data_IF_599737810240
#
_entry.id   IF_599737810240
#
_cell.length_a   1.000
_cell.length_b   1.000
_cell.length_c   1.000
_cell.angle_alpha   90.00
_cell.angle_beta   90.00
_cell.angle_gamma   90.00
#
_symmetry.space_group_name_H-M   'P 1'
#
loop_
_entity.id
_entity.type
_entity.pdbx_description
1 polymer ?
#
# COMPACT_ATOMS: atom_id res chain seq x y z
N UNK A 1 -12.97 -10.81 19.86
CA UNK A 1 -13.58 -9.19 19.66
C UNK A 1 -12.17 -8.71 19.12
N UNK A 2 -11.88 -7.97 17.57
CA UNK A 2 -10.80 -7.93 16.88
C UNK A 2 -11.03 -6.65 17.15
N UNK A 3 -10.43 -5.68 17.76
CA UNK A 3 -10.62 -4.15 18.04
C UNK A 3 -10.04 -4.06 16.50
N UNK A 4 -10.18 -3.42 15.58
CA UNK A 4 -9.70 -2.89 14.57
C UNK A 4 -8.26 -1.73 15.02
N UNK A 5 -7.24 -2.23 15.08
CA UNK A 5 -5.84 -1.78 15.62
C UNK A 5 -5.43 -1.29 14.05
N UNK A 6 -5.68 0.45 13.66
CA UNK A 6 -5.34 0.74 12.79
C UNK A 6 -3.40 0.35 12.31
N UNK A 7 -3.61 -0.43 11.29
CA UNK A 7 -2.59 -1.16 10.73
C UNK A 7 -2.30 -0.35 9.24
N UNK A 8 -1.71 0.67 9.23
CA UNK A 8 -1.46 1.46 8.28
C UNK A 8 -1.36 0.35 6.63
N UNK A 9 -2.41 0.30 5.81
CA UNK A 9 -2.37 -0.64 4.46
C UNK A 9 -1.78 -0.87 3.35
N UNK A 10 -1.11 0.14 3.50
CA UNK A 10 0.14 0.21 2.54
C UNK A 10 0.68 -1.26 1.99
N UNK A 11 0.86 -1.71 3.19
CA UNK A 11 1.91 -2.88 2.64
C UNK A 11 0.97 -4.09 2.14
N UNK A 12 -0.59 -4.51 2.50
CA UNK A 12 -1.35 -5.37 2.55
C UNK A 12 -2.59 -5.04 1.04
N UNK A 13 -2.29 -4.01 0.40
CA UNK A 13 -3.77 -3.81 -0.79
C UNK A 13 -3.52 -5.02 -1.48
N UNK A 14 -4.06 -5.71 -2.25
CA UNK A 14 -4.07 -6.92 -3.18
C UNK A 14 -3.67 -6.06 -4.17
N UNK A 15 -4.41 -4.95 -4.79
CA UNK A 15 -3.81 -4.32 -6.20
C UNK A 15 -2.52 -3.30 -6.47
N UNK A 16 -1.64 -3.21 -5.20
CA UNK A 16 -0.31 -2.54 -5.55
C UNK A 16 0.45 -3.19 -6.63
N UNK A 17 0.44 -4.32 -7.16
CA UNK A 17 1.38 -5.36 -8.18
C UNK A 17 0.65 -6.19 -8.47
N UNK A 18 -0.61 -6.80 -8.26
CA UNK A 18 -1.77 -7.57 -9.52
C UNK A 18 -2.64 -7.16 -8.97
N UNK A 19 -3.22 -7.12 -10.00
CA UNK A 19 -4.99 -6.93 -10.01
C UNK A 19 -5.60 -7.85 -10.39
N UNK A 20 -6.89 -8.90 -9.65
CA UNK A 20 -7.74 -9.68 -10.24
C UNK A 20 -9.13 -9.10 -11.24
N UNK A 21 -9.49 -9.75 -11.43
CA UNK A 21 -10.51 -9.35 -13.11
C UNK A 21 -10.21 -8.19 -13.61
N UNK A 22 -9.15 -7.80 -14.41
CA UNK A 22 -8.49 -6.67 -14.66
C UNK A 22 -8.69 -7.05 -16.00
N UNK A 23 -9.57 -5.63 -16.71
CA UNK A 23 -9.05 -5.56 -18.26
C UNK A 23 -8.02 -4.87 -18.50
N UNK A 24 -7.42 -4.76 -19.24
CA UNK A 24 -6.08 -3.45 -19.93
C UNK A 24 -5.54 -3.56 -21.60
N UNK A 25 -5.51 -2.18 -21.61
CA UNK A 25 -5.46 -2.07 -23.01
C UNK A 25 -3.95 -1.62 -22.99
N UNK A 26 -3.32 -1.98 -24.43
CA UNK A 26 -2.28 -1.17 -24.44
C UNK A 26 -1.91 -0.85 -25.65
N UNK A 27 -0.86 0.24 -25.66
CA UNK A 27 -0.85 0.90 -27.12
C UNK A 27 -0.04 0.12 -27.93
N UNK A 28 0.03 0.50 -29.33
CA UNK A 28 0.49 0.17 -30.39
C UNK A 28 1.88 0.21 -30.47
N UNK A 29 2.56 -0.99 -30.62
CA UNK A 29 4.05 -1.18 -30.23
C UNK A 29 4.52 0.37 -31.40
N UNK A 30 3.56 0.61 -32.83
CA UNK A 30 4.38 1.41 -33.84
C UNK A 30 3.90 2.88 -33.38
N UNK A 31 4.02 3.22 -32.28
CA UNK A 31 4.06 4.55 -31.96
C UNK A 31 5.71 5.62 -31.94
N UNK A 32 6.51 5.15 -32.11
CA UNK A 32 7.61 5.87 -32.89
C UNK A 32 8.76 6.07 -31.09
N UNK A 33 8.39 5.06 -30.64
CA UNK A 33 9.02 4.77 -29.08
C UNK A 33 7.95 5.53 -27.89
N UNK A 34 6.49 6.13 -28.14
CA UNK A 34 5.92 5.96 -27.06
C UNK A 34 5.13 4.91 -27.06
N UNK A 35 4.65 4.36 -25.74
CA UNK A 35 4.10 3.19 -25.38
C UNK A 35 3.15 3.42 -24.12
N UNK A 36 2.47 2.89 -23.49
CA UNK A 36 1.46 3.04 -22.46
C UNK A 36 0.55 1.71 -22.29
N UNK A 37 -0.23 2.36 -21.26
CA UNK A 37 -1.34 0.81 -20.79
C UNK A 37 -2.55 1.87 -19.96
N UNK A 38 -3.70 1.46 -20.81
CA UNK A 38 -4.64 1.30 -19.14
C UNK A 38 -5.27 -0.10 -18.57
N UNK A 39 -5.91 0.07 -17.54
CA UNK A 39 -6.16 -1.23 -16.85
C UNK A 39 -7.56 -0.29 -15.87
N UNK A 40 -8.81 -1.26 -16.02
CA UNK A 40 -9.77 -1.37 -15.02
C UNK A 40 -9.92 -3.00 -14.86
N UNK A 41 -10.38 -2.26 -13.02
CA UNK A 41 -10.38 -3.80 -12.67
C UNK A 41 -11.81 -3.90 -11.70
N UNK A 42 -12.67 -4.86 -12.05
CA UNK A 42 -13.97 -5.18 -11.13
C UNK A 42 -13.78 -5.57 -10.02
N UNK A 43 -14.69 -4.77 -8.84
CA UNK A 43 -14.20 -4.94 -7.62
C UNK A 43 -15.12 -6.89 -7.37
N UNK A 44 -16.05 -7.47 -7.67
CA UNK A 44 -16.80 -8.45 -8.09
C UNK A 44 -17.56 -8.88 -6.52
N UNK A 45 -17.24 -8.18 -5.64
CA UNK A 45 -17.49 -7.98 -4.00
C UNK A 45 -18.96 -8.51 -4.09
N UNK A 46 -19.67 -9.47 -3.74
CA UNK A 46 -21.22 -10.10 -2.99
C UNK A 46 -21.42 -8.83 -2.01
N UNK A 47 -23.24 -8.65 -2.48
CA UNK A 47 -23.97 -7.77 -1.33
C UNK A 47 -23.89 -9.37 -0.26
N UNK A 48 -23.36 -9.06 0.75
CA UNK A 48 -24.09 -9.90 2.62
C UNK A 48 -24.77 -9.74 2.67
N UNK A 49 -26.26 -10.52 2.08
CA UNK A 49 -27.39 -10.41 2.95
C UNK A 49 -27.60 -10.81 4.63
N UNK A 50 -28.63 -10.01 5.24
CA UNK A 50 -28.65 -9.14 6.28
C UNK A 50 -29.27 -10.77 6.50
N UNK A 51 -28.76 -11.50 7.74
CA UNK A 51 -28.51 -12.73 8.55
C UNK A 51 -27.47 -13.36 9.56
N UNK A 52 -26.26 -12.34 9.20
CA UNK A 52 -25.27 -13.20 9.28
C UNK A 52 -24.69 -12.48 11.21
N UNK A 53 -25.63 -13.60 11.76
CA UNK A 53 -25.29 -13.63 13.50
C UNK A 53 -23.40 -14.05 13.20
N UNK A 54 -22.45 -13.33 13.50
CA UNK A 54 -21.50 -13.74 13.94
C UNK A 54 -21.24 -14.70 15.15
N UNK A 55 -20.45 -15.60 15.39
CA UNK A 55 -20.48 -16.60 16.43
C UNK A 55 -20.30 -15.64 17.98
N UNK A 56 -20.96 -15.15 19.13
CA UNK A 56 -20.81 -14.60 20.36
C UNK A 56 -21.72 -12.82 19.68
N UNK A 57 -22.67 -12.49 19.40
CA UNK A 57 -23.04 -11.41 19.38
C UNK A 57 -24.98 -11.81 19.33
N UNK A 58 -25.17 -11.26 20.24
CA UNK A 58 -26.77 -10.86 20.42
C UNK A 58 -27.73 -11.27 19.33
N UNK A 59 -28.68 -12.42 19.78
CA UNK A 59 -29.52 -12.56 18.32
C UNK A 59 -30.30 -11.83 17.85
N UNK A 60 -30.55 -10.44 18.86
CA UNK A 60 -31.63 -9.92 18.39
C UNK A 60 -31.08 -8.17 17.56
N UNK A 61 -29.75 -8.60 16.80
CA UNK A 61 -28.95 -7.32 16.36
C UNK A 61 -29.21 -7.93 14.69
N UNK A 62 -29.98 -7.15 13.82
CA UNK A 62 -29.71 -7.25 12.56
C UNK A 62 -28.47 -6.62 12.01
N UNK A 63 -27.83 -7.37 11.09
CA UNK A 63 -26.78 -6.43 10.16
C UNK A 63 -26.77 -6.85 8.83
N UNK A 64 -27.25 -5.67 8.51
CA UNK A 64 -27.40 -5.69 6.00
C UNK A 64 -25.23 -4.77 6.31
N UNK A 65 -25.31 -5.63 5.26
CA UNK A 65 -23.59 -5.09 4.39
C UNK A 65 -24.32 -5.24 3.03
N UNK A 66 -23.87 -3.84 2.33
CA UNK A 66 -23.94 -3.74 0.84
C UNK A 66 -22.80 -4.35 0.23
N UNK A 67 -23.25 -4.07 -0.88
CA UNK A 67 -22.03 -4.62 -2.20
C UNK A 67 -20.21 -3.72 -1.68
N UNK A 68 -19.47 -4.38 -1.70
CA UNK A 68 -18.25 -3.73 -1.56
C UNK A 68 -17.74 -3.31 -2.80
N UNK A 69 -17.18 -2.37 -3.46
CA UNK A 69 -16.37 -2.08 -4.40
C UNK A 69 -14.46 -1.81 -3.98
N UNK A 70 -14.30 -2.61 -2.66
CA UNK A 70 -12.96 -3.39 -2.51
C UNK A 70 -12.61 -4.00 -3.86
N UNK A 71 -10.90 -4.02 -4.09
CA UNK A 71 -10.85 -4.71 -5.10
C UNK A 71 -11.23 -4.04 -6.48
N UNK A 72 -11.67 -2.56 -6.60
CA UNK A 72 -11.82 -1.89 -8.06
C UNK A 72 -10.15 -1.30 -8.28
N UNK A 73 -9.78 -1.28 -9.48
CA UNK A 73 -8.69 -0.73 -10.04
C UNK A 73 -8.71 0.27 -10.92
N UNK A 74 -8.67 1.48 -10.92
CA UNK A 74 -8.09 1.92 -12.51
C UNK A 74 -6.78 2.54 -12.13
N UNK A 75 -5.63 2.56 -13.36
CA UNK A 75 -4.76 3.37 -13.34
C UNK A 75 -4.20 3.19 -14.84
N UNK A 76 -3.36 3.71 -15.00
CA UNK A 76 -2.77 3.75 -16.64
C UNK A 76 -0.89 4.26 -16.40
N UNK A 77 -0.26 3.79 -17.33
CA UNK A 77 1.26 4.42 -17.98
C UNK A 77 1.41 4.78 -19.19
N UNK A 78 1.88 5.86 -19.20
CA UNK A 78 2.47 6.04 -20.21
C UNK A 78 3.99 6.90 -19.95
N UNK A 79 4.70 6.47 -21.37
CA UNK A 79 5.98 6.11 -21.31
C UNK A 79 6.63 6.37 -22.62
N UNK A 80 7.69 6.29 -22.76
CA UNK A 80 8.78 7.24 -24.40
C UNK A 80 9.85 6.49 -23.94
N UNK A 81 10.23 5.29 -24.83
CA UNK A 81 11.37 4.72 -25.21
C UNK A 81 12.37 4.59 -26.06
N UNK A 82 13.33 5.45 -26.38
CA UNK A 82 13.97 5.27 -27.42
C UNK A 82 15.33 5.34 -27.72
N UNK A 83 15.93 4.32 -28.19
CA UNK A 83 17.40 3.98 -28.04
C UNK A 83 17.74 3.82 -26.79
N UNK A 84 18.58 4.57 -25.99
CA UNK A 84 19.12 4.26 -24.40
C UNK A 84 18.41 5.03 -23.09
N UNK A 85 17.43 6.16 -23.82
CA UNK A 85 16.96 6.50 -23.12
C UNK A 85 15.02 6.07 -23.08
N UNK A 86 14.72 5.61 -21.66
CA UNK A 86 12.98 5.59 -21.23
C UNK A 86 12.41 6.11 -20.59
N UNK A 87 11.69 6.93 -20.19
CA UNK A 87 11.46 7.51 -19.11
C UNK A 87 9.47 7.32 -19.53
N UNK A 88 9.13 6.88 -18.38
CA UNK A 88 7.36 6.72 -17.63
C UNK A 88 6.71 7.47 -16.80
N UNK A 89 5.67 7.73 -16.87
CA UNK A 89 4.57 8.18 -15.47
C UNK A 89 3.68 7.15 -15.67
N UNK A 90 3.34 6.96 -14.18
CA UNK A 90 2.08 6.18 -14.34
C UNK A 90 1.32 6.66 -12.93
N UNK A 91 -0.18 6.19 -13.22
CA UNK A 91 -1.06 6.95 -11.79
C UNK A 91 -1.90 5.92 -11.54
N UNK A 92 -2.54 5.01 -10.64
CA UNK A 92 -3.70 4.71 -10.42
C UNK A 92 -4.19 4.36 -8.81
N UNK A 93 -5.79 4.26 -9.15
CA UNK A 93 -6.57 4.15 -7.49
C UNK A 93 -6.76 2.65 -7.36
N UNK A 94 -6.56 2.48 -6.22
CA UNK A 94 -7.20 0.76 -5.70
C UNK A 94 -8.30 1.46 -4.78
N UNK A 95 -9.73 0.89 -4.37
CA UNK A 95 -10.69 0.95 -3.20
C UNK A 95 -10.09 -0.47 -2.41
N UNK A 96 -9.51 -0.17 -1.54
CA UNK A 96 -9.46 -1.48 -0.51
C UNK A 96 -10.42 -0.97 0.85
N UNK A 97 -11.32 -0.40 0.73
CA UNK A 97 -12.24 -0.21 1.82
C UNK A 97 -13.34 0.22 1.16
N UNK A 98 -14.35 -0.89 1.29
CA UNK A 98 -15.86 0.19 1.18
C UNK A 98 -16.86 -1.09 2.26
N UNK A 99 -17.35 -0.37 2.82
CA UNK A 99 -17.90 -0.84 3.79
C UNK A 99 -19.18 0.23 4.35
N UNK A 100 -20.44 -0.57 4.15
CA UNK A 100 -21.30 -0.03 4.52
C UNK A 100 -22.15 -0.61 5.34
N UNK A 101 -22.32 -0.38 6.60
CA UNK A 101 -23.07 -1.78 7.50
C UNK A 101 -23.92 -1.18 8.69
N UNK A 102 -25.26 -1.39 8.76
CA UNK A 102 -26.38 -1.19 9.67
C UNK A 102 -26.40 -2.08 10.76
N UNK A 103 -26.40 -1.62 11.96
CA UNK A 103 -27.04 -2.56 13.16
C UNK A 103 -28.35 -1.80 13.30
N UNK A 104 -29.25 -2.63 14.01
CA UNK A 104 -30.56 -2.14 14.57
C UNK A 104 -30.74 -2.98 15.91
N UNK A 105 -30.86 -2.06 16.71
CA UNK A 105 -31.18 -2.96 17.97
C UNK A 105 -32.27 -2.08 18.57
N UNK A 106 -33.42 -2.51 18.63
CA UNK A 106 -34.54 -1.35 19.47
C UNK A 106 -34.51 -0.82 20.62
N UNK A 107 -34.70 0.16 20.41
CA UNK A 107 -35.15 1.61 19.37
C UNK A 107 -33.94 2.25 18.90
N UNK A 108 -32.88 1.73 18.76
CA UNK A 108 -31.83 2.52 17.88
C UNK A 108 -31.05 2.05 16.51
N UNK A 109 -30.63 2.25 15.86
CA UNK A 109 -30.07 1.92 14.67
C UNK A 109 -28.62 3.11 14.35
N UNK A 110 -27.97 2.27 14.05
CA UNK A 110 -26.65 3.00 13.92
C UNK A 110 -26.38 2.24 12.75
N UNK A 111 -25.54 3.17 11.77
CA UNK A 111 -24.77 3.00 10.57
C UNK A 111 -23.46 3.53 10.29
N UNK A 112 -22.84 2.93 9.97
CA UNK A 112 -21.33 3.56 9.54
C UNK A 112 -20.61 3.10 8.28
N UNK A 113 -20.50 3.91 7.43
CA UNK A 113 -20.00 3.85 6.26
C UNK A 113 -18.43 4.20 6.28
N UNK A 114 -17.57 3.08 5.79
CA UNK A 114 -16.21 3.30 5.11
C UNK A 114 -15.91 3.52 4.04
N UNK A 115 -15.27 4.05 3.54
CA UNK A 115 -14.25 4.58 2.41
C UNK A 115 -12.68 4.43 2.58
N UNK A 116 -12.00 3.78 1.81
CA UNK A 116 -10.76 3.92 1.54
C UNK A 116 -10.27 3.58 0.32
N UNK A 117 -9.44 4.31 -0.38
CA UNK A 117 -8.51 4.65 -1.58
C UNK A 117 -6.79 4.65 -1.09
N UNK A 118 -6.62 4.04 -1.94
CA UNK A 118 -4.77 3.95 -2.50
C UNK A 118 -4.88 4.49 -3.66
N UNK A 119 -4.16 5.84 -3.81
CA UNK A 119 -3.75 6.96 -4.62
C UNK A 119 -2.15 6.73 -5.05
N UNK A 120 -1.56 6.20 -6.40
CA UNK A 120 -0.31 5.78 -6.03
C UNK A 120 -0.03 6.64 -7.42
N UNK A 121 1.27 7.21 -7.95
CA UNK A 121 1.39 8.25 -8.68
C UNK A 121 3.34 7.60 -8.71
N UNK A 122 3.82 7.16 -9.56
CA UNK A 122 5.19 7.53 -10.06
C UNK A 122 5.54 7.92 -11.23
N UNK A 123 6.88 7.97 -11.32
CA UNK A 123 7.95 9.02 -12.58
C UNK A 123 9.01 8.12 -12.48
N UNK A 124 9.16 7.16 -12.92
CA UNK A 124 10.62 5.92 -13.58
C UNK A 124 11.51 6.80 -14.70
N UNK A 125 12.95 6.65 -14.82
CA UNK A 125 13.46 7.02 -16.10
C UNK A 125 14.65 6.23 -15.73
N UNK A 126 15.39 5.36 -16.76
CA UNK A 126 16.80 4.89 -17.25
C UNK A 126 17.42 5.33 -18.54
N UNK A 127 18.76 5.08 -18.34
CA UNK A 127 19.71 5.37 -19.20
C UNK A 127 20.73 4.65 -19.33
N UNK A 128 20.99 3.78 -20.57
CA UNK A 128 21.53 2.88 -21.09
C UNK A 128 23.14 3.60 -21.68
N UNK A 129 24.55 3.50 -21.12
CA UNK A 129 25.68 3.89 -21.92
C UNK A 129 26.31 3.00 -22.52
N UNK A 130 25.76 1.67 -22.29
CA UNK A 130 26.48 0.28 -23.00
C UNK A 130 26.97 -0.23 -21.79
N UNK A 131 27.81 0.31 -21.03
CA UNK A 131 28.57 -0.51 -20.05
C UNK A 131 28.20 -0.02 -18.97
N UNK A 132 27.50 0.66 -19.08
CA UNK A 132 26.77 0.58 -17.32
C UNK A 132 25.10 1.41 -18.16
N UNK A 133 24.08 1.33 -16.86
CA UNK A 133 23.10 1.55 -17.15
C UNK A 133 22.42 2.20 -15.84
N UNK A 134 21.79 3.60 -15.95
CA UNK A 134 21.39 4.27 -14.76
C UNK A 134 19.71 4.44 -14.76
N UNK A 135 19.27 3.45 -13.54
CA UNK A 135 17.87 4.29 -13.55
C UNK A 135 17.47 4.97 -12.23
N UNK A 136 16.19 5.29 -12.29
CA UNK A 136 15.30 6.18 -10.69
C UNK A 136 14.16 5.93 -10.89
N UNK A 137 13.88 6.09 -9.79
CA UNK A 137 12.63 5.86 -9.64
C UNK A 137 11.51 7.34 -8.58
N UNK A 138 10.76 8.18 -9.01
CA UNK A 138 9.93 9.05 -7.63
C UNK A 138 8.50 8.23 -7.44
N UNK A 139 8.18 7.59 -6.35
CA UNK A 139 6.84 7.64 -6.50
C UNK A 139 6.15 8.15 -5.37
N UNK A 140 4.96 8.52 -5.00
CA UNK A 140 4.06 8.64 -4.29
C UNK A 140 2.79 8.37 -4.23
N UNK A 141 2.44 7.37 -2.51
CA UNK A 141 1.33 6.68 -2.23
C UNK A 141 0.38 7.04 -1.42
N UNK A 142 -0.85 7.78 -1.44
CA UNK A 142 -1.83 8.66 -0.71
C UNK A 142 -2.77 7.53 -0.25
N UNK A 143 -2.58 7.26 0.97
CA UNK A 143 -3.91 6.30 1.57
C UNK A 143 -4.88 7.60 1.94
N UNK A 144 -6.01 6.83 1.69
CA UNK A 144 -7.30 7.93 1.81
C UNK A 144 -8.21 7.15 2.50
N UNK A 145 -8.85 7.71 3.96
CA UNK A 145 -9.77 6.73 4.16
C UNK A 145 -10.65 7.67 5.46
N UNK A 146 -11.83 7.66 4.90
CA UNK A 146 -13.26 8.59 5.67
C UNK A 146 -14.02 7.64 6.35
N UNK A 147 -14.77 7.50 7.65
CA UNK A 147 -15.96 6.82 8.26
C UNK A 147 -16.92 8.05 8.50
N UNK A 148 -17.90 7.67 8.31
CA UNK A 148 -19.33 8.59 8.81
C UNK A 148 -20.25 7.19 9.95
N UNK A 149 -20.54 7.77 11.08
CA UNK A 149 -21.37 6.72 11.40
C UNK A 149 -22.53 7.46 11.69
N UNK A 150 -23.86 7.08 11.76
CA UNK A 150 -25.12 7.78 12.18
C UNK A 150 -25.69 6.62 12.87
N UNK A 151 -25.74 7.89 14.30
CA UNK A 151 -26.52 6.65 15.11
C UNK A 151 -28.20 7.37 14.89
N UNK A 152 -29.57 6.65 14.89
CA UNK A 152 -31.13 7.49 14.91
C UNK A 152 -31.59 6.63 16.23
N UNK A 153 -32.65 7.40 16.64
CA UNK A 153 -33.65 6.01 17.77
C UNK A 153 -35.19 6.73 17.34
N UNK A 154 -35.90 5.18 17.13
CA UNK A 154 -36.87 5.60 16.97
C UNK A 154 -38.03 6.00 17.62
N UNK A 155 -37.54 5.95 19.37
CA UNK A 155 -38.39 6.98 20.40
C UNK A 155 -38.40 8.68 20.08
N UNK A 156 -37.29 8.90 19.83
CA UNK A 156 -36.85 9.95 19.82
C UNK A 156 -35.93 10.81 18.32
N UNK A 157 -37.11 10.39 17.48
CA UNK A 157 -36.56 10.77 15.74
C UNK A 157 -35.68 11.66 15.47
N UNK A 158 -35.66 12.97 16.32
CA UNK A 158 -34.48 14.11 16.31
C UNK A 158 -33.39 14.44 17.09
N UNK A 159 -33.44 13.31 18.14
CA UNK A 159 -32.03 13.35 18.44
C UNK A 159 -31.12 12.28 18.62
N UNK A 160 -30.89 12.22 16.68
CA UNK A 160 -30.06 11.68 16.38
C UNK A 160 -28.21 11.99 16.62
N UNK A 161 -27.46 11.41 16.11
CA UNK A 161 -26.01 11.35 16.93
C UNK A 161 -24.85 11.07 15.29
N UNK A 162 -24.86 12.49 15.15
CA UNK A 162 -23.53 12.05 13.66
C UNK A 162 -22.09 12.37 13.63
N UNK A 163 -21.45 11.42 13.32
CA UNK A 163 -19.82 11.51 13.55
C UNK A 163 -19.22 10.97 12.19
N UNK A 164 -18.25 12.10 11.61
CA UNK A 164 -17.86 11.90 10.42
C UNK A 164 -16.04 12.33 10.92
N UNK A 165 -15.22 11.21 10.48
CA UNK A 165 -13.41 10.93 10.32
C UNK A 165 -12.86 10.59 8.88
N UNK A 166 -12.15 11.60 8.23
CA UNK A 166 -11.52 11.10 7.80
C UNK A 166 -9.68 11.47 7.88
N UNK A 167 -9.04 10.70 7.10
CA UNK A 167 -7.63 11.06 7.45
C UNK A 167 -7.26 10.56 5.73
N UNK A 168 -5.87 11.35 5.40
CA UNK A 168 -4.64 10.86 4.29
C UNK A 168 -3.23 10.76 4.57
N UNK A 169 -3.18 9.82 4.57
CA UNK A 169 -1.58 9.56 4.89
C UNK A 169 -1.28 9.01 3.34
N UNK A 170 0.52 9.21 3.51
CA UNK A 170 1.14 9.64 2.87
C UNK A 170 2.85 8.96 2.58
N UNK A 171 2.94 8.05 1.44
CA UNK A 171 4.50 7.54 1.66
C UNK A 171 4.88 8.14 -0.06
N UNK A 172 5.65 8.78 0.88
CA UNK A 172 6.96 9.20 -0.87
C UNK A 172 8.65 8.54 -0.86
N UNK A 173 8.57 8.62 -1.79
CA UNK A 173 9.53 7.55 -1.79
C UNK A 173 10.51 7.87 -3.07
N UNK A 174 12.16 7.79 -3.22
CA UNK A 174 12.64 7.48 -4.42
C UNK A 174 13.63 6.35 -4.60
N UNK A 175 14.11 6.06 -5.55
CA UNK A 175 15.14 4.87 -6.00
C UNK A 175 15.79 5.55 -6.89
N UNK A 176 17.23 5.18 -6.48
CA UNK A 176 18.63 5.05 -8.02
C UNK A 176 19.10 3.68 -8.14
N UNK A 177 19.54 3.45 -8.51
CA UNK A 177 19.78 1.80 -9.23
C UNK A 177 20.97 2.08 -10.79
N UNK A 178 21.98 1.03 -10.33
CA UNK A 178 23.33 1.52 -11.32
C UNK A 178 22.85 -0.47 -11.49
N UNK A 179 23.48 -0.89 -13.05
CA UNK A 179 23.46 -2.01 -13.54
C UNK A 179 25.17 -2.32 -14.08
N UNK A 180 26.09 -3.02 -14.01
CA UNK A 180 27.23 -2.91 -14.86
C UNK A 180 27.30 -4.17 -15.04
N UNK A 181 27.30 -4.35 -16.61
CA UNK A 181 27.20 -5.67 -17.42
C UNK A 181 29.05 -5.73 -17.02
N UNK A 182 29.22 -7.06 -16.43
CA UNK A 182 31.01 -7.59 -16.58
C UNK A 182 31.00 -9.14 -17.34
N UNK A 183 31.51 -9.09 -18.52
CA UNK A 183 31.54 -10.43 -19.19
C UNK A 183 29.89 -11.50 -18.63
N UNK A 184 30.59 -12.35 -18.38
CA UNK A 184 29.53 -13.53 -18.09
C UNK A 184 28.19 -13.27 -16.86
N UNK A 185 28.65 -11.69 -15.95
CA UNK A 185 27.69 -11.50 -14.94
C UNK A 185 27.50 -9.93 -15.05
N UNK A 186 26.62 -9.44 -14.12
CA UNK A 186 26.02 -8.37 -14.03
C UNK A 186 26.30 -8.05 -12.35
N UNK A 187 26.77 -6.64 -12.15
CA UNK A 187 26.80 -5.83 -11.30
C UNK A 187 25.45 -5.03 -11.28
N UNK A 188 24.76 -5.07 -9.72
CA UNK A 188 24.22 -4.33 -9.38
C UNK A 188 23.91 -3.85 -8.19
N UNK A 189 23.82 -2.33 -8.32
CA UNK A 189 23.55 -1.45 -7.05
C UNK A 189 21.98 -0.27 -6.99
N UNK A 190 21.56 -0.35 -5.84
CA UNK A 190 20.63 0.47 -5.52
C UNK A 190 20.34 1.03 -4.05
N UNK A 191 19.80 2.21 -4.00
CA UNK A 191 19.73 3.12 -2.89
C UNK A 191 17.77 3.58 -3.02
N UNK A 192 17.03 3.23 -1.80
CA UNK A 192 15.88 3.65 -2.54
C UNK A 192 15.81 4.22 -0.46
N UNK A 193 14.59 5.33 -0.32
CA UNK A 193 13.95 6.08 0.58
C UNK A 193 12.42 6.08 0.32
N UNK A 194 12.17 6.20 1.44
CA UNK A 194 10.33 6.17 1.66
C UNK A 194 10.29 6.72 3.10
N UNK A 195 9.05 7.65 3.19
CA UNK A 195 9.10 8.36 3.93
C UNK A 195 7.15 8.45 4.30
N UNK A 196 6.91 8.18 5.67
CA UNK A 196 5.85 7.91 5.72
C UNK A 196 5.17 9.55 6.39
N UNK A 197 4.03 10.51 5.42
CA UNK A 197 3.75 11.11 6.93
C UNK A 197 1.95 11.06 7.11
N UNK A 198 2.02 11.09 8.12
CA UNK A 198 0.44 10.91 9.07
C UNK A 198 -0.32 12.01 8.70
N UNK A 199 -1.36 11.59 8.29
CA UNK A 199 -2.29 12.22 7.53
C UNK A 199 -3.43 12.63 8.68
N UNK A 200 -3.04 12.68 10.01
CA UNK A 200 -3.85 12.56 11.02
C UNK A 200 -4.16 14.44 11.05
N UNK A 201 -4.81 14.82 10.58
CA UNK A 201 -5.25 16.05 11.06
C UNK A 201 -6.59 15.85 12.01
N UNK A 202 -6.10 16.78 13.81
CA UNK A 202 -6.85 16.77 14.61
C UNK A 202 -8.14 16.78 14.04
N UNK A 203 -9.21 16.51 13.94
CA UNK A 203 -10.64 16.90 14.44
C UNK A 203 -11.38 17.10 15.41
N UNK A 204 -10.76 16.96 16.33
CA UNK A 204 -11.59 16.75 17.91
C UNK A 204 -10.71 17.38 18.90
N UNK A 205 -11.32 18.06 19.51
CA UNK A 205 -10.36 18.61 20.96
C UNK A 205 -11.25 17.83 22.09
N UNK A 206 -9.81 16.85 21.83
CA UNK A 206 -9.70 15.66 23.32
C UNK A 206 -8.90 16.48 24.30
N UNK A 207 -8.74 16.07 25.57
CA UNK A 207 -7.52 16.89 26.19
C UNK A 207 -6.38 16.38 25.81
N UNK A 208 -5.96 15.56 25.02
CA UNK A 208 -4.76 15.08 24.71
C UNK A 208 -3.97 15.97 23.52
N UNK A 209 -5.33 16.92 22.70
CA UNK A 209 -4.64 17.47 21.61
C UNK A 209 -4.02 18.38 21.73
N UNK A 210 -3.95 19.22 23.12
CA UNK A 210 -3.81 20.33 23.71
C UNK A 210 -1.97 20.17 23.55
N UNK A 211 -1.37 19.26 23.96
CA UNK A 211 -0.04 19.18 24.45
C UNK A 211 0.49 17.95 23.33
N UNK A 212 -0.25 17.23 21.99
CA UNK A 212 0.12 16.79 21.23
C UNK A 212 0.63 17.26 20.08
N UNK A 213 2.10 17.68 20.04
CA UNK A 213 2.96 18.16 18.89
C UNK A 213 3.61 17.45 17.77
N UNK A 214 3.39 16.09 18.20
CA UNK A 214 4.05 14.39 17.39
C UNK A 214 3.71 14.30 16.64
N UNK A 215 4.43 14.57 15.14
CA UNK A 215 4.20 14.16 14.23
C UNK A 215 4.35 12.80 14.27
N UNK A 216 3.80 11.85 13.89
CA UNK A 216 3.62 10.63 14.11
C UNK A 216 4.16 10.12 12.44
N UNK A 217 5.00 10.14 11.99
CA UNK A 217 5.99 9.95 10.49
C UNK A 217 6.56 8.77 10.73
N UNK A 218 6.87 8.23 9.82
CA UNK A 218 8.24 7.49 9.83
C UNK A 218 9.13 7.10 8.41
N UNK A 219 10.01 7.09 8.81
CA UNK A 219 11.04 6.67 7.21
C UNK A 219 11.60 5.25 7.37
N UNK A 220 12.32 5.06 5.98
CA UNK A 220 12.86 3.77 5.68
C UNK A 220 13.90 4.18 4.70
N UNK A 221 15.01 3.82 4.73
CA UNK A 221 16.32 3.92 3.39
C UNK A 221 16.85 2.03 3.69
N UNK A 222 17.21 2.08 2.06
CA UNK A 222 17.72 0.50 1.86
C UNK A 222 18.85 0.52 0.64
N UNK A 223 19.61 -0.09 0.64
CA UNK A 223 21.13 -0.09 0.33
C UNK A 223 21.19 -1.34 0.02
N UNK A 224 21.57 -1.80 -0.81
CA UNK A 224 21.37 -3.02 -1.80
C UNK A 224 22.70 -3.57 -2.75
N UNK A 225 23.49 -4.43 -2.79
CA UNK A 225 24.52 -4.94 -3.92
C UNK A 225 24.10 -6.27 -3.61
N UNK A 226 23.96 -6.22 -5.24
CA UNK A 226 23.99 -7.97 -6.29
C UNK A 226 24.96 -8.22 -6.94
N UNK A 227 25.35 -9.24 -7.57
CA UNK A 227 25.81 -9.93 -7.88
C UNK A 227 25.22 -10.90 -8.93
N UNK A 228 25.00 -11.02 -10.36
CA UNK A 228 24.49 -11.99 -11.34
C UNK A 228 25.73 -12.62 -11.95
N UNK A 229 25.66 -13.98 -12.13
CA UNK A 229 26.88 -14.46 -13.07
C UNK A 229 25.53 -15.32 -13.63
N UNK A 230 25.82 -15.26 -15.03
CA UNK A 230 25.27 -16.09 -15.96
C UNK A 230 26.16 -17.74 -16.62
N UNK A 231 25.77 -18.97 -15.83
CA UNK A 231 26.31 -19.95 -16.36
C UNK A 231 25.73 -20.53 -17.97
N UNK A 232 24.31 -19.83 -18.44
CA UNK A 232 23.81 -19.95 -19.38
C UNK A 232 23.02 -19.36 -19.61
N UNK A 233 21.69 -18.95 -21.03
CA UNK A 233 21.44 -18.45 -21.15
C UNK A 233 19.97 -18.55 -20.07
N UNK A 234 19.88 -20.02 -19.86
CA UNK A 234 18.82 -20.16 -18.63
C UNK A 234 19.62 -20.92 -17.54
N UNK A 235 20.24 -20.54 -16.53
CA UNK A 235 21.07 -20.53 -15.60
C UNK A 235 21.88 -19.95 -14.84
N UNK A 236 21.87 -19.21 -14.01
CA UNK A 236 22.33 -17.91 -13.16
C UNK A 236 22.86 -18.38 -11.45
N UNK A 237 23.68 -17.72 -11.25
CA UNK A 237 24.03 -18.00 -9.60
C UNK A 237 23.56 -16.56 -9.69
N UNK A 238 22.98 -16.35 -8.26
CA UNK A 238 22.74 -14.94 -8.05
C UNK A 238 23.07 -14.85 -6.04
N UNK A 239 23.82 -14.10 -6.08
CA UNK A 239 23.66 -13.04 -4.65
C UNK A 239 23.33 -12.15 -4.79
N UNK A 240 22.85 -11.77 -3.29
CA UNK A 240 22.77 -10.14 -3.06
C UNK A 240 22.59 -9.46 -1.55
N UNK A 241 23.42 -8.81 -0.93
CA UNK A 241 23.34 -8.23 0.31
C UNK A 241 22.63 -6.61 0.76
N UNK A 242 21.99 -6.81 1.67
CA UNK A 242 20.67 -5.31 1.79
C UNK A 242 21.23 -5.04 3.18
N UNK A 243 20.75 -3.94 3.65
CA UNK A 243 20.80 -2.84 4.79
C UNK A 243 19.79 -1.69 4.39
N UNK A 244 18.81 -2.44 5.49
CA UNK A 244 17.21 -1.53 5.64
C UNK A 244 17.64 -0.74 7.09
N UNK A 245 17.52 -0.02 7.20
CA UNK A 245 17.58 1.35 8.39
C UNK A 245 15.85 2.10 8.41
N UNK A 246 15.18 1.75 9.83
CA UNK A 246 13.95 2.40 9.39
C UNK A 246 14.14 3.37 10.57
N UNK A 247 13.65 4.52 10.63
CA UNK A 247 13.28 5.79 11.77
C UNK A 247 12.17 5.58 12.15
N UNK A 248 12.21 5.92 12.94
CA UNK A 248 10.20 6.22 13.78
C UNK A 248 9.20 5.07 13.51
N UNK A 249 10.47 3.54 13.20
CA UNK A 249 9.22 2.55 12.88
C UNK A 249 8.17 2.41 13.54
N UNK A 250 8.15 3.07 14.79
CA UNK A 250 6.79 2.77 15.84
C UNK A 250 5.60 3.37 15.37
N UNK A 251 5.80 4.81 14.54
CA UNK A 251 4.62 5.20 14.13
C UNK A 251 4.08 4.28 12.77
N UNK A 252 4.33 3.86 12.48
CA UNK A 252 3.84 2.89 11.06
C UNK A 252 4.69 1.78 10.81
N UNK A 253 3.76 0.27 11.31
CA UNK A 253 4.06 -0.65 11.20
C UNK A 253 4.33 -1.18 9.87
N UNK A 254 4.10 -0.76 8.70
CA UNK A 254 4.13 -0.92 6.95
C UNK A 254 5.66 -0.71 6.99
N UNK A 255 5.82 0.84 7.45
CA UNK A 255 7.66 0.77 7.23
C UNK A 255 8.36 -0.40 7.82
N UNK A 256 8.19 -1.00 8.55
CA UNK A 256 8.56 -2.34 8.83
C UNK A 256 8.32 -4.06 8.04
N UNK A 257 7.56 -4.17 7.05
CA UNK A 257 7.02 -5.19 6.08
C UNK A 257 7.85 -4.77 5.40
N UNK A 258 8.75 -5.70 5.35
CA UNK A 258 9.49 -5.79 4.35
C UNK A 258 8.34 -6.45 3.06
N UNK A 259 9.15 -6.27 1.95
CA UNK A 259 8.21 -6.68 0.31
C UNK A 259 8.17 -8.32 0.44
N UNK A 260 8.16 -8.99 1.22
CA UNK A 260 7.90 -10.48 1.11
C UNK A 260 6.77 -11.28 1.98
N UNK A 261 5.66 -10.64 2.44
CA UNK A 261 4.83 -11.08 2.44
C UNK A 261 4.46 -11.94 3.49
N UNK A 262 5.31 -11.39 4.26
CA UNK A 262 5.09 -11.90 6.28
C UNK A 262 4.53 -10.42 6.51
N UNK A 263 3.08 -10.83 7.37
CA UNK A 263 2.71 -9.67 8.48
C UNK A 263 3.83 -9.24 8.87
N UNK A 264 3.71 -8.00 9.22
CA UNK A 264 4.82 -7.14 9.96
C UNK A 264 4.85 -8.12 10.77
N UNK A 265 6.16 -9.05 11.94
CA UNK A 265 5.86 -9.62 12.84
C UNK A 265 5.57 -8.52 14.21
N UNK A 266 4.36 -8.73 14.82
CA UNK A 266 3.63 -7.54 15.75
C UNK A 266 3.95 -7.14 16.58
N UNK A 267 5.21 -6.39 16.74
CA UNK A 267 6.32 -6.23 17.00
C UNK A 267 5.37 -4.29 18.39
N UNK A 268 4.57 -4.22 18.17
CA UNK A 268 3.45 -3.37 18.71
C UNK A 268 2.20 -4.51 19.19
N UNK A 269 1.85 -4.46 20.43
CA UNK A 269 0.81 -4.48 21.63
C UNK A 269 -0.12 -4.11 20.92
N UNK A 270 -1.66 -4.12 21.05
CA UNK A 270 -2.81 -3.70 20.21
C UNK A 270 -3.05 -2.18 21.76
N UNK A 271 -2.09 -2.37 22.31
CA UNK A 271 -2.91 -1.37 23.83
C UNK A 271 -1.74 -0.65 24.54
N UNK A 272 -0.34 -0.22 23.81
CA UNK A 272 0.07 0.85 24.09
C UNK A 272 1.65 1.07 24.65
N UNK A 273 2.03 1.81 23.99
CA UNK A 273 3.19 2.47 24.54
C UNK A 273 4.73 1.70 25.26
N UNK A 274 4.84 0.09 24.90
CA UNK A 274 5.88 -0.59 25.55
C UNK A 274 6.17 -1.52 24.06
N UNK A 275 7.43 -1.66 23.67
CA UNK A 275 7.49 -2.84 22.42
C UNK A 275 9.22 -2.21 21.62
N UNK A 276 9.64 -3.42 21.28
CA UNK A 276 10.77 -3.28 20.31
C UNK A 276 10.20 -2.79 18.64
N UNK A 277 10.67 -1.31 18.15
CA UNK A 277 10.51 -0.81 17.05
C UNK A 277 11.83 -1.33 16.27
N UNK A 278 11.18 -1.79 15.27
CA UNK A 278 12.00 -2.07 14.06
C UNK A 278 12.98 -1.01 13.48
N UNK A 279 14.34 -1.18 13.32
CA UNK A 279 15.53 0.35 13.64
C UNK A 279 16.36 0.02 12.23
N UNK A 280 16.73 -1.10 11.86
CA UNK A 280 17.58 -1.99 11.03
C UNK A 280 17.82 -3.57 11.06
N UNK A 281 17.54 -3.73 9.45
CA UNK A 281 18.29 -5.00 9.26
C UNK A 281 19.01 -4.99 8.24
N UNK A 282 20.05 -6.08 8.34
CA UNK A 282 20.74 -6.73 7.07
C UNK A 282 20.21 -7.98 6.54
N UNK A 283 20.12 -8.31 4.83
CA UNK A 283 19.86 -9.22 4.25
C UNK A 283 20.46 -9.80 3.49
N UNK A 284 20.65 -11.21 3.62
CA UNK A 284 21.23 -12.03 2.56
C UNK A 284 20.68 -12.61 1.81
N UNK A 285 20.68 -13.21 0.36
CA UNK A 285 20.11 -13.85 -0.35
C UNK A 285 21.01 -14.67 -1.38
N UNK A 286 21.54 -15.56 -1.26
CA UNK A 286 22.11 -15.92 -2.58
C UNK A 286 21.70 -17.64 -2.81
N UNK A 287 21.36 -18.15 -4.23
CA UNK A 287 21.15 -18.85 -4.60
C UNK A 287 21.52 -18.59 -6.61
N UNK A 288 20.54 -20.00 -6.69
CA UNK A 288 20.97 -20.46 -8.23
C UNK A 288 18.99 -20.42 -9.24
N UNK A 289 19.00 -19.53 -10.21
CA UNK A 289 17.86 -19.91 -11.00
C UNK A 289 18.05 -20.44 -12.45
N UNK A 290 17.06 -21.32 -12.35
CA UNK A 290 17.11 -22.06 -13.94
C UNK A 290 15.28 -21.80 -14.80
N UNK A 291 15.49 -21.53 -16.06
CA UNK A 291 14.23 -21.38 -16.72
C UNK A 291 14.37 -21.88 -17.76
N UNK A 292 13.04 -23.06 -18.18
CA UNK A 292 12.62 -23.94 -18.96
C UNK A 292 12.25 -23.43 -19.87
#
# INVERSE_FOLDING_TARGET
RRSASRVSRCGATDNYVRTNNSIGYFLPPNLGGFYGQVQYALPENTKQGAGYFAPGQNPAAYVDQDASSVGRYIGGRFGYANGPLDIAVSYGQSTYADLSQSISLFPTTQTTDGKGKLNTANLGASYDFGVVKLFGEIAQTRDKFSQATSTTNALVPFAGTSAYASQTDKYTGYLLGVSVPLGAGQIKASYAHVKYDNGFATPFLTTASLFNTSTLDASANKLALGYIYNLSKRTALYTTVSRTRIKDGQNNLAMGAGSGGGEAAGYLSSTGLTGYAPRSNTAYSFGITHAF
#
